data_IF_228706983923
#
_entry.id   IF_228706983923
#
_cell.length_a   1.000
_cell.length_b   1.000
_cell.length_c   1.000
_cell.angle_alpha   90.00
_cell.angle_beta   90.00
_cell.angle_gamma   90.00
#
_symmetry.space_group_name_H-M   'P 1'
#
loop_
_entity.id
_entity.type
_entity.pdbx_description
1 polymer ?
#
# COMPACT_ATOMS: atom_id res chain seq x y z
N UNK A 1 40.31 91.65 28.28
CA UNK A 1 39.98 92.89 28.44
C UNK A 1 40.65 93.64 29.31
N UNK A 2 40.79 94.81 28.85
CA UNK A 2 41.74 95.34 30.00
C UNK A 2 41.25 95.47 31.26
N UNK A 3 42.36 95.61 32.32
CA UNK A 3 42.28 95.70 33.50
C UNK A 3 40.92 96.87 34.26
N UNK A 4 40.67 96.96 35.06
CA UNK A 4 40.03 97.76 35.70
C UNK A 4 40.44 99.26 35.70
N UNK A 5 40.02 99.72 34.98
CA UNK A 5 40.73 101.75 34.86
C UNK A 5 40.81 102.26 35.72
N UNK A 6 41.96 102.77 36.06
CA UNK A 6 42.11 103.72 37.05
C UNK A 6 41.03 104.69 37.58
N UNK A 7 41.07 104.99 39.25
CA UNK A 7 40.01 105.65 39.40
C UNK A 7 40.47 107.10 39.30
N UNK A 8 39.85 107.91 39.62
CA UNK A 8 39.98 109.65 39.26
C UNK A 8 40.52 110.46 40.17
N UNK A 9 41.46 110.79 40.38
CA UNK A 9 42.28 111.43 41.46
C UNK A 9 41.46 112.68 42.62
N UNK A 10 41.00 112.19 43.22
CA UNK A 10 40.06 112.63 44.37
C UNK A 10 39.89 112.05 45.41
N UNK A 11 39.32 112.12 46.45
CA UNK A 11 39.68 112.15 48.04
C UNK A 11 39.39 110.26 48.22
N UNK A 12 38.10 110.13 47.33
CA UNK A 12 37.13 108.43 47.32
C UNK A 12 36.95 108.14 45.51
N UNK A 13 38.10 108.61 45.09
CA UNK A 13 38.02 108.08 43.89
C UNK A 13 36.82 108.68 42.79
N UNK A 14 35.87 109.38 43.40
CA UNK A 14 34.74 110.02 42.83
C UNK A 14 34.85 110.90 42.15
N UNK A 15 34.02 111.41 41.07
CA UNK A 15 33.58 112.49 40.83
C UNK A 15 33.36 113.81 41.58
N UNK A 16 33.36 114.57 42.03
CA UNK A 16 32.67 115.73 43.08
C UNK A 16 32.19 116.94 42.13
N UNK A 17 30.90 117.66 42.30
CA UNK A 17 30.52 118.71 41.94
C UNK A 17 31.55 120.12 42.97
N UNK A 18 31.97 121.01 42.02
CA UNK A 18 33.00 122.77 43.47
C UNK A 18 31.25 122.85 43.95
N UNK A 19 31.83 123.12 45.31
CA UNK A 19 31.16 124.14 45.91
C UNK A 19 31.07 125.78 45.84
N UNK A 20 30.48 126.38 45.34
CA UNK A 20 30.85 127.98 45.68
C UNK A 20 30.30 128.65 46.94
N UNK A 21 30.26 128.22 48.11
CA UNK A 21 29.52 128.69 48.89
C UNK A 21 30.90 128.42 49.88
N UNK A 22 31.56 127.31 49.92
CA UNK A 22 32.22 126.65 50.77
C UNK A 22 34.05 127.12 49.90
N UNK A 23 33.91 127.27 48.85
CA UNK A 23 35.26 127.59 47.75
C UNK A 23 35.62 126.42 47.49
N UNK A 24 35.28 124.94 47.71
CA UNK A 24 35.38 123.50 47.36
C UNK A 24 35.69 123.83 45.68
N UNK A 25 36.77 123.68 45.72
CA UNK A 25 36.84 122.97 43.76
C UNK A 25 36.02 121.94 43.16
N UNK A 26 34.87 121.56 42.20
CA UNK A 26 35.45 120.31 41.59
C UNK A 26 36.21 119.55 41.16
N UNK A 27 35.72 118.01 40.95
CA UNK A 27 37.04 116.97 40.67
C UNK A 27 37.24 117.21 38.96
N UNK A 28 37.65 117.96 38.26
CA UNK A 28 38.66 117.60 37.14
C UNK A 28 38.50 116.50 36.27
N UNK A 29 37.72 116.55 34.79
CA UNK A 29 38.31 115.95 34.29
C UNK A 29 39.38 115.01 33.43
N UNK A 30 40.28 114.38 33.83
CA UNK A 30 41.67 114.70 33.43
C UNK A 30 42.11 113.86 31.83
N UNK A 31 42.87 114.44 30.78
CA UNK A 31 43.07 113.95 29.83
C UNK A 31 43.46 112.50 29.95
N UNK A 32 44.05 112.06 30.81
CA UNK A 32 44.40 110.65 31.36
C UNK A 32 43.02 109.57 31.26
N UNK A 33 42.22 110.25 32.19
CA UNK A 33 40.72 109.44 32.38
C UNK A 33 40.10 109.10 31.21
N UNK A 34 39.74 110.16 30.26
CA UNK A 34 39.18 110.00 28.97
C UNK A 34 39.95 109.28 28.15
N UNK A 35 41.06 109.47 27.80
CA UNK A 35 42.06 108.29 27.54
C UNK A 35 41.88 107.22 27.31
N UNK A 36 41.80 106.56 29.11
CA UNK A 36 41.54 105.52 29.65
C UNK A 36 40.23 105.10 28.77
N UNK A 37 39.12 105.92 29.25
CA UNK A 37 37.76 105.29 29.02
C UNK A 37 37.96 105.12 27.45
N UNK A 38 38.12 105.77 26.60
CA UNK A 38 38.44 105.60 24.84
C UNK A 38 39.15 104.23 24.60
N UNK A 39 40.11 103.77 25.45
CA UNK A 39 40.82 102.68 25.51
C UNK A 39 40.25 101.33 25.60
N UNK A 40 39.71 101.88 26.95
CA UNK A 40 38.51 100.19 27.77
C UNK A 40 37.26 100.13 26.47
N UNK A 41 36.67 101.11 26.14
CA UNK A 41 35.52 100.75 25.17
C UNK A 41 36.67 100.00 23.82
N UNK A 42 37.19 101.15 23.11
CA UNK A 42 37.84 99.84 22.07
C UNK A 42 38.38 98.45 22.01
N UNK A 43 38.85 98.69 23.99
CA UNK A 43 39.38 97.06 23.95
C UNK A 43 38.42 95.79 23.57
N UNK A 44 37.10 96.49 24.63
CA UNK A 44 35.70 95.74 24.44
C UNK A 44 35.42 95.32 23.21
N UNK A 45 35.20 96.75 22.24
CA UNK A 45 34.86 96.45 20.82
C UNK A 45 35.95 95.82 20.05
N UNK A 46 37.36 95.87 20.52
CA UNK A 46 38.03 94.53 19.61
C UNK A 46 38.16 93.27 19.83
N UNK A 47 36.97 92.62 21.57
CA UNK A 47 36.94 91.47 21.40
C UNK A 47 35.58 91.11 20.85
N UNK A 48 34.49 91.78 20.87
CA UNK A 48 33.52 91.93 20.21
C UNK A 48 33.80 91.59 18.41
N UNK A 49 34.44 92.54 18.04
CA UNK A 49 35.38 91.80 16.55
C UNK A 49 36.24 90.41 16.40
N UNK A 50 36.87 90.15 17.89
CA UNK A 50 37.08 88.72 17.20
C UNK A 50 36.44 88.04 17.53
N UNK A 51 35.09 88.10 18.17
CA UNK A 51 34.36 87.23 17.99
C UNK A 51 33.28 86.82 16.75
N UNK A 52 33.28 88.20 16.59
CA UNK A 52 32.37 88.08 15.08
C UNK A 52 33.43 87.74 14.11
N UNK A 53 34.89 87.63 13.65
CA UNK A 53 35.84 87.07 13.28
C UNK A 53 36.08 85.62 13.17
N UNK A 54 35.88 85.09 14.36
CA UNK A 54 35.69 83.75 14.58
C UNK A 54 34.73 83.08 14.17
N UNK A 55 33.15 83.72 14.01
CA UNK A 55 32.36 83.53 13.38
C UNK A 55 32.50 83.28 11.65
N UNK A 56 33.44 84.22 11.34
CA UNK A 56 33.58 84.60 10.15
C UNK A 56 32.52 85.69 9.39
N UNK A 57 32.04 86.24 10.00
CA UNK A 57 31.43 87.47 9.99
C UNK A 57 32.44 88.94 10.25
N UNK A 58 31.97 89.72 9.09
CA UNK A 58 32.79 91.27 9.40
C UNK A 58 31.57 92.08 9.88
N UNK A 59 32.27 92.75 11.00
CA UNK A 59 31.19 93.99 11.39
C UNK A 59 30.61 94.97 10.21
N UNK A 60 29.11 95.12 10.84
CA UNK A 60 28.31 95.68 10.00
C UNK A 60 27.10 96.82 10.87
N UNK A 61 27.49 97.97 10.55
CA UNK A 61 26.96 98.86 11.45
C UNK A 61 25.43 99.37 11.16
N UNK A 62 24.80 98.51 10.13
CA UNK A 62 23.38 98.17 10.19
C UNK A 62 22.29 97.17 10.93
N UNK A 63 23.35 96.38 11.39
CA UNK A 63 23.17 95.33 12.44
C UNK A 63 23.27 95.12 13.69
N UNK A 64 22.67 95.46 14.48
CA UNK A 64 22.28 95.28 15.98
C UNK A 64 22.68 93.68 16.50
N UNK A 65 21.87 92.28 15.94
CA UNK A 65 22.27 91.49 16.02
C UNK A 65 23.87 90.63 16.16
N UNK A 66 24.25 91.18 15.33
CA UNK A 66 25.83 90.68 14.66
C UNK A 66 26.85 89.73 15.94
N UNK A 67 26.82 90.18 16.80
CA UNK A 67 27.30 89.11 18.15
C UNK A 67 26.60 87.80 18.33
N UNK A 68 25.45 87.97 18.62
CA UNK A 68 24.36 87.18 18.35
C UNK A 68 24.80 85.97 17.29
N UNK A 69 24.20 86.60 16.33
CA UNK A 69 24.65 85.57 15.26
C UNK A 69 26.47 84.92 15.03
N UNK A 70 26.91 85.68 15.67
CA UNK A 70 28.18 85.04 15.91
C UNK A 70 28.46 84.17 16.60
N UNK A 71 28.13 84.07 17.90
CA UNK A 71 27.92 83.67 19.20
C UNK A 71 27.21 81.80 18.13
N UNK A 72 26.38 81.87 17.59
CA UNK A 72 25.52 80.59 17.31
C UNK A 72 26.26 80.06 16.12
N UNK A 73 26.80 80.91 15.36
CA UNK A 73 28.05 80.54 14.34
C UNK A 73 29.04 79.56 15.08
N UNK A 74 29.36 79.88 15.99
CA UNK A 74 30.82 79.16 16.55
C UNK A 74 30.01 77.85 17.49
N UNK A 75 29.01 78.61 18.25
CA UNK A 75 28.55 77.21 18.85
C UNK A 75 28.27 76.34 18.02
N UNK A 76 27.82 75.79 16.37
CA UNK A 76 27.43 75.14 15.18
C UNK A 76 28.92 74.61 14.98
N UNK A 77 29.46 75.26 14.73
CA UNK A 77 30.86 74.68 14.07
C UNK A 77 31.86 74.42 14.92
N UNK A 78 31.64 74.09 16.10
CA UNK A 78 31.95 73.45 17.62
C UNK A 78 31.79 72.25 17.85
N UNK A 79 30.13 72.36 17.03
CA UNK A 79 29.62 71.02 17.71
C UNK A 79 30.23 69.71 16.79
N UNK A 80 30.87 68.77 17.59
CA UNK A 80 31.30 67.61 16.84
C UNK A 80 30.31 65.89 16.63
N UNK A 81 30.58 65.53 15.30
CA UNK A 81 29.82 64.59 15.49
C UNK A 81 30.65 63.32 16.35
N UNK A 82 30.39 62.50 16.75
CA UNK A 82 30.89 61.33 17.90
C UNK A 82 31.29 60.53 16.78
N UNK A 83 32.06 59.38 17.70
CA UNK A 83 32.83 58.55 16.11
C UNK A 83 32.99 57.74 17.78
N UNK A 84 33.50 56.17 17.34
CA UNK A 84 34.52 55.55 18.48
C UNK A 84 35.54 55.49 18.85
N UNK A 85 36.43 56.72 18.79
CA UNK A 85 37.15 57.13 19.49
C UNK A 85 37.51 58.53 20.24
N UNK A 86 36.24 59.48 19.53
CA UNK A 86 36.00 60.99 20.52
C UNK A 86 34.33 61.06 20.46
N UNK A 87 34.07 61.64 21.24
CA UNK A 87 33.24 62.13 22.03
C UNK A 87 32.21 63.28 20.67
N UNK A 88 31.46 62.82 21.34
CA UNK A 88 30.15 63.97 20.37
C UNK A 88 28.89 63.93 19.91
N UNK A 89 28.10 64.58 19.16
CA UNK A 89 26.31 64.28 19.03
C UNK A 89 26.37 63.01 18.31
N UNK A 90 25.58 62.10 18.18
CA UNK A 90 24.74 61.19 17.75
C UNK A 90 23.49 61.44 17.15
N UNK A 91 22.88 61.04 16.19
CA UNK A 91 21.67 60.67 15.66
C UNK A 91 21.12 58.91 15.83
N UNK A 92 20.42 59.09 16.54
CA UNK A 92 19.44 57.66 16.83
C UNK A 92 19.03 56.74 16.35
N UNK A 93 19.02 55.98 15.40
CA UNK A 93 17.89 54.85 15.06
C UNK A 93 17.53 53.46 15.21
N UNK A 94 15.95 53.59 14.54
CA UNK A 94 15.61 52.76 15.22
C UNK A 94 15.23 50.99 13.96
N UNK A 95 16.44 51.03 13.21
CA UNK A 95 16.74 50.13 12.18
C UNK A 95 17.89 49.57 12.78
N UNK A 96 17.82 47.99 12.93
CA UNK A 96 18.56 47.14 13.42
C UNK A 96 19.90 46.20 12.12
N UNK A 97 19.35 46.86 10.56
CA UNK A 97 20.07 46.26 9.69
C UNK A 97 20.71 47.23 8.78
N UNK A 98 20.59 48.49 8.94
CA UNK A 98 21.51 50.22 8.64
C UNK A 98 22.91 49.71 8.93
N UNK A 99 23.74 49.58 7.88
CA UNK A 99 25.27 49.87 8.00
C UNK A 99 25.31 51.41 8.55
N UNK A 100 25.56 51.64 8.87
CA UNK A 100 25.69 53.33 9.44
C UNK A 100 27.23 53.59 10.15
N UNK A 101 28.14 54.67 9.62
CA UNK A 101 28.98 55.16 11.03
C UNK A 101 28.60 56.65 11.51
N UNK A 102 27.22 56.97 10.88
CA UNK A 102 26.37 57.95 11.79
C UNK A 102 25.55 58.48 12.56
N UNK A 103 24.87 57.05 12.20
CA UNK A 103 23.59 56.97 13.01
C UNK A 103 24.00 55.17 14.51
N UNK A 104 23.63 55.83 15.41
CA UNK A 104 23.46 55.22 16.70
C UNK A 104 22.62 54.32 16.51
N UNK A 105 22.65 53.01 17.44
CA UNK A 105 21.43 52.21 18.22
C UNK A 105 20.68 52.57 19.12
N UNK A 106 19.26 52.76 18.72
CA UNK A 106 18.39 53.10 19.59
C UNK A 106 18.34 51.97 20.53
N UNK A 107 17.73 52.39 22.09
CA UNK A 107 17.36 51.19 22.79
C UNK A 107 16.42 50.16 22.21
N UNK A 108 15.03 50.82 21.45
CA UNK A 108 14.43 50.01 20.63
C UNK A 108 15.06 48.94 19.65
N UNK A 109 15.92 49.47 18.96
CA UNK A 109 16.75 48.89 17.87
C UNK A 109 17.28 47.85 18.63
N UNK A 110 18.48 48.23 19.97
CA UNK A 110 18.93 47.30 20.51
C UNK A 110 17.81 45.77 21.25
N UNK A 111 16.76 46.29 21.48
CA UNK A 111 15.73 45.20 21.93
C UNK A 111 15.26 44.44 20.51
N UNK A 112 14.79 45.16 19.82
CA UNK A 112 14.13 44.54 18.77
C UNK A 112 15.55 43.30 18.00
N UNK A 113 16.64 43.65 18.12
CA UNK A 113 17.83 42.26 17.90
C UNK A 113 18.07 41.86 18.57
N UNK A 114 17.39 42.26 20.01
CA UNK A 114 17.86 40.90 20.87
C UNK A 114 16.85 40.02 20.80
N UNK A 115 15.50 40.81 20.74
CA UNK A 115 13.95 39.76 20.59
C UNK A 115 14.36 38.80 19.36
N UNK A 116 14.99 39.46 18.07
CA UNK A 116 15.19 38.76 16.43
C UNK A 116 16.07 37.58 17.12
N UNK A 117 16.81 37.56 17.93
CA UNK A 117 18.05 36.66 18.06
C UNK A 117 17.90 35.42 19.15
N UNK A 118 16.49 35.63 19.83
CA UNK A 118 15.97 34.59 20.76
C UNK A 118 14.73 34.43 20.26
N UNK A 119 14.17 34.82 19.31
CA UNK A 119 13.53 34.41 18.36
C UNK A 119 14.05 32.76 17.57
N UNK A 120 15.36 33.42 16.68
CA UNK A 120 16.00 33.03 16.08
C UNK A 120 16.68 31.33 17.19
N UNK A 121 16.88 31.55 18.17
CA UNK A 121 17.86 30.64 19.25
C UNK A 121 16.28 29.81 19.30
N UNK A 122 14.87 30.25 19.55
CA UNK A 122 14.08 29.21 19.91
C UNK A 122 13.30 28.20 18.89
N UNK A 123 13.44 28.76 17.55
CA UNK A 123 13.58 28.38 16.18
C UNK A 123 14.54 27.14 16.18
N UNK A 124 15.79 27.27 16.94
CA UNK A 124 16.49 26.15 16.15
C UNK A 124 16.51 25.23 17.55
N UNK A 125 16.06 25.69 18.59
CA UNK A 125 16.01 24.67 19.98
C UNK A 125 14.24 23.80 19.22
N UNK A 126 13.91 24.24 18.79
CA UNK A 126 12.82 23.40 17.95
C UNK A 126 13.18 22.17 16.73
N UNK A 127 14.42 22.32 16.45
CA UNK A 127 14.25 21.14 15.64
C UNK A 127 15.75 20.39 15.79
N UNK A 128 15.56 19.22 14.83
CA UNK A 128 16.45 18.34 15.47
C UNK A 128 17.98 18.58 14.84
N UNK A 129 19.09 18.37 15.57
CA UNK A 129 20.30 18.76 15.07
C UNK A 129 20.74 18.23 13.96
N UNK A 130 21.48 18.62 13.40
CA UNK A 130 21.92 18.18 11.89
C UNK A 130 22.33 16.63 11.56
N UNK A 131 23.24 15.88 12.73
CA UNK A 131 23.32 14.73 12.93
C UNK A 131 22.92 13.97 14.50
N UNK A 132 21.95 14.89 14.24
CA UNK A 132 20.77 14.19 15.80
C UNK A 132 20.22 13.67 15.47
N UNK A 133 19.86 12.02 16.16
CA UNK A 133 18.93 11.26 16.33
C UNK A 133 17.64 11.31 16.86
N UNK A 134 16.55 11.23 16.01
CA UNK A 134 15.20 12.03 16.74
C UNK A 134 14.65 10.76 17.89
N UNK A 135 14.55 11.19 19.09
CA UNK A 135 14.09 10.22 20.09
C UNK A 135 13.13 9.99 19.89
N UNK A 136 11.85 10.63 19.06
CA UNK A 136 10.45 10.39 19.15
C UNK A 136 10.17 10.72 17.25
N UNK A 137 9.16 10.43 17.32
CA UNK A 137 8.37 10.34 15.61
C UNK A 137 7.03 10.32 16.05
N UNK A 138 6.69 11.24 16.06
CA UNK A 138 5.24 11.53 16.23
C UNK A 138 4.00 10.97 15.09
N UNK A 139 4.47 10.98 13.75
CA UNK A 139 3.57 9.70 12.91
C UNK A 139 3.54 8.10 13.31
N UNK A 140 4.88 7.91 13.55
CA UNK A 140 5.26 6.75 14.34
C UNK A 140 4.66 6.37 16.21
N UNK A 141 3.95 7.62 16.24
CA UNK A 141 3.71 7.79 17.72
C UNK A 141 1.75 6.94 17.60
N UNK A 142 1.40 6.41 16.88
CA UNK A 142 0.35 5.60 16.78
C UNK A 142 1.36 4.57 15.64
N UNK A 143 1.09 3.32 16.12
CA UNK A 143 1.60 2.44 15.05
C UNK A 143 1.36 2.13 14.22
N UNK A 144 2.36 1.97 12.78
CA UNK A 144 1.57 1.88 11.27
C UNK A 144 1.46 0.13 10.88
N UNK A 145 0.24 -0.23 10.64
CA UNK A 145 0.16 -1.31 9.93
C UNK A 145 1.30 -1.47 8.42
N UNK A 146 2.25 -2.52 8.54
CA UNK A 146 2.81 -2.71 7.56
C UNK A 146 2.47 -4.16 7.07
N UNK A 147 2.03 -3.77 5.51
CA UNK A 147 1.42 -4.91 4.97
C UNK A 147 1.95 -5.88 4.00
N UNK A 148 2.33 -7.06 3.74
CA UNK A 148 2.49 -8.01 2.29
C UNK A 148 0.64 -8.16 2.07
N UNK A 149 1.36 -8.31 0.75
CA UNK A 149 -0.20 -8.42 -0.20
C UNK A 149 0.67 -9.39 -1.48
N UNK A 150 -0.48 -9.96 -2.07
CA UNK A 150 0.10 -11.03 -3.07
C UNK A 150 -0.01 -12.35 -2.98
N UNK A 151 1.74 -12.80 -3.22
CA UNK A 151 1.67 -14.20 -3.28
C UNK A 151 1.94 -14.83 -1.58
N UNK A 152 2.87 -13.91 -1.39
CA UNK A 152 2.82 -14.46 0.35
C UNK A 152 2.01 -12.58 1.36
N UNK A 153 1.16 -13.61 2.16
CA UNK A 153 0.14 -12.44 3.06
C UNK A 153 1.16 -12.07 4.28
N UNK A 154 1.13 -11.00 5.35
CA UNK A 154 1.61 -10.96 6.45
C UNK A 154 1.37 -9.60 6.99
N UNK A 155 0.93 -9.42 7.74
CA UNK A 155 1.04 -7.70 8.70
C UNK A 155 1.59 -7.74 9.67
N UNK A 156 1.54 -6.74 10.22
CA UNK A 156 2.52 -6.43 11.40
C UNK A 156 2.37 -4.74 11.88
N UNK A 157 2.67 -4.43 13.22
CA UNK A 157 2.10 -3.37 13.33
C UNK A 157 3.83 -2.63 13.81
N UNK A 158 4.00 -1.42 13.23
CA UNK A 158 5.42 -0.98 13.70
C UNK A 158 5.14 0.48 13.93
N UNK A 159 6.03 0.43 15.24
CA UNK A 159 5.81 1.84 16.40
C UNK A 159 7.67 2.84 16.11
N UNK A 160 8.59 1.69 15.78
CA UNK A 160 10.01 1.99 15.65
C UNK A 160 10.65 2.04 17.07
N UNK A 161 10.07 0.93 18.09
CA UNK A 161 10.50 0.87 19.54
C UNK A 161 11.65 -0.26 18.85
N UNK A 162 11.70 -1.07 18.50
CA UNK A 162 12.45 -2.06 17.87
C UNK A 162 12.16 -2.89 16.20
N UNK A 163 12.81 -4.29 16.58
CA UNK A 163 12.64 -4.39 15.07
C UNK A 163 11.42 -5.29 15.12
N UNK A 164 10.82 -5.51 13.81
CA UNK A 164 9.15 -5.81 13.49
C UNK A 164 9.68 -6.95 13.18
N UNK A 165 8.94 -8.30 13.48
CA UNK A 165 8.95 -9.59 12.70
C UNK A 165 7.62 -9.42 12.33
N UNK A 166 7.36 -9.92 10.99
CA UNK A 166 6.19 -10.23 10.70
C UNK A 166 5.88 -11.88 10.11
N UNK A 167 5.30 -11.89 10.80
CA UNK A 167 4.52 -13.64 10.27
C UNK A 167 3.88 -13.77 9.23
N UNK A 168 4.58 -14.59 8.19
CA UNK A 168 3.78 -14.36 6.45
C UNK A 168 3.45 -15.78 6.42
N UNK A 169 2.14 -15.94 5.83
CA UNK A 169 1.72 -16.74 4.70
C UNK A 169 1.93 -17.03 3.34
N UNK A 170 2.36 -18.22 2.82
CA UNK A 170 2.42 -17.82 1.41
C UNK A 170 1.01 -18.83 0.58
N UNK A 171 0.26 -18.16 -0.17
CA UNK A 171 -1.02 -17.99 -0.39
C UNK A 171 -1.50 -19.32 -1.75
N UNK A 172 -0.54 -20.17 -1.59
CA UNK A 172 -0.79 -21.43 -2.42
C UNK A 172 -1.72 -22.18 -2.01
N UNK A 173 -2.12 -22.23 -3.33
CA UNK A 173 -3.52 -23.44 -3.66
C UNK A 173 -2.77 -24.56 -4.65
N UNK A 174 -3.21 -25.51 -4.06
CA UNK A 174 -3.24 -26.50 -4.91
C UNK A 174 -4.20 -27.43 -5.45
N UNK A 175 -4.47 -27.78 -6.75
CA UNK A 175 -5.92 -28.27 -6.91
C UNK A 175 -5.41 -29.55 -8.00
N UNK A 176 -6.33 -30.46 -8.32
CA UNK A 176 -6.16 -31.52 -9.54
C UNK A 176 -7.23 -30.64 -10.71
N UNK A 177 -6.58 -30.71 -11.43
CA UNK A 177 -7.61 -30.11 -12.65
C UNK A 177 -7.84 -31.03 -13.82
N UNK A 178 -8.97 -31.28 -14.69
CA UNK A 178 -8.98 -32.20 -16.10
C UNK A 178 -9.24 -31.21 -16.81
N UNK A 179 -8.13 -31.45 -17.94
CA UNK A 179 -8.64 -30.44 -18.99
C UNK A 179 -8.34 -30.82 -20.81
N UNK A 180 -8.22 -30.75 -21.93
CA UNK A 180 -7.51 -31.00 -23.25
C UNK A 180 -6.41 -30.76 -23.36
N UNK A 181 -5.63 -29.97 -22.75
CA UNK A 181 -3.92 -30.19 -22.53
C UNK A 181 -3.20 -30.38 -21.72
N UNK A 182 -2.03 -30.86 -21.59
CA UNK A 182 -0.80 -31.33 -20.46
C UNK A 182 -0.30 -29.89 -19.89
N UNK A 183 -0.81 -28.62 -19.99
CA UNK A 183 -0.57 -27.57 -19.39
C UNK A 183 -1.38 -26.93 -19.27
N UNK A 184 -3.08 -27.55 -19.19
CA UNK A 184 -4.44 -26.61 -18.74
C UNK A 184 -3.99 -26.74 -17.59
N UNK A 185 -4.97 -24.92 -16.81
CA UNK A 185 -4.73 -24.27 -16.02
C UNK A 185 -6.37 -24.33 -14.93
N UNK A 186 -7.26 -25.24 -15.50
CA UNK A 186 -8.88 -24.81 -15.35
C UNK A 186 -9.59 -26.02 -15.90
N UNK A 187 -10.39 -26.30 -15.17
CA UNK A 187 -11.33 -27.65 -15.24
C UNK A 187 -12.09 -27.23 -16.90
N UNK A 188 -12.28 -28.23 -17.68
CA UNK A 188 -12.53 -28.22 -19.05
C UNK A 188 -13.19 -29.60 -19.18
N UNK A 189 -14.40 -29.52 -19.76
CA UNK A 189 -15.14 -30.84 -20.36
C UNK A 189 -14.05 -31.55 -21.32
N UNK A 190 -14.10 -32.46 -20.94
CA UNK A 190 -13.25 -33.57 -22.03
C UNK A 190 -13.85 -35.29 -22.14
N UNK A 191 -13.64 -36.12 -23.10
CA UNK A 191 -13.28 -36.83 -23.19
C UNK A 191 -12.36 -37.92 -23.83
N UNK A 192 -12.46 -39.27 -23.35
CA UNK A 192 -11.26 -40.49 -23.95
C UNK A 192 -9.67 -39.69 -23.77
N UNK A 193 -9.55 -39.68 -25.28
CA UNK A 193 -8.14 -39.29 -25.41
C UNK A 193 -7.94 -38.03 -25.52
N UNK A 194 -8.55 -36.93 -24.77
CA UNK A 194 -8.37 -35.68 -24.82
C UNK A 194 -8.72 -34.93 -23.09
N UNK A 195 -8.38 -36.33 -22.06
CA UNK A 195 -8.80 -35.75 -20.97
C UNK A 195 -7.01 -36.33 -20.08
N UNK A 196 -6.54 -34.76 -19.97
CA UNK A 196 -5.14 -34.59 -18.75
C UNK A 196 -5.53 -34.02 -17.49
N UNK A 197 -4.90 -35.09 -16.61
CA UNK A 197 -5.01 -34.69 -14.86
C UNK A 197 -3.65 -33.65 -15.12
N UNK A 198 -4.12 -32.46 -14.60
CA UNK A 198 -2.80 -31.44 -14.45
C UNK A 198 -2.80 -31.10 -12.65
N UNK A 199 -1.82 -31.28 -12.12
CA UNK A 199 -1.37 -30.39 -10.63
C UNK A 199 -1.54 -29.08 -10.95
N UNK A 200 -2.66 -28.26 -10.69
CA UNK A 200 -2.58 -26.41 -10.69
C UNK A 200 -2.18 -25.92 -9.29
N UNK A 201 -1.22 -25.08 -9.14
CA UNK A 201 -0.70 -24.70 -8.00
C UNK A 201 -1.19 -23.34 -8.57
N UNK A 202 -1.70 -22.65 -7.36
CA UNK A 202 -2.38 -20.91 -7.62
C UNK A 202 -1.52 -20.03 -6.25
N UNK A 203 -0.65 -19.22 -6.87
CA UNK A 203 -0.04 -18.40 -5.80
C UNK A 203 -0.58 -16.81 -6.06
N UNK A 204 -1.31 -16.40 -5.18
CA UNK A 204 -2.21 -14.80 -5.29
C UNK A 204 -3.14 -15.65 -6.78
N UNK A 205 -2.46 -14.60 -7.65
CA UNK A 205 -3.64 -14.44 -8.72
C UNK A 205 -2.97 -15.24 -9.88
N UNK A 206 -1.90 -16.46 -9.99
CA UNK A 206 -1.68 -16.83 -10.79
C UNK A 206 -1.61 -18.08 -10.72
N UNK A 207 -2.13 -18.79 -11.76
CA UNK A 207 -2.06 -20.23 -11.58
C UNK A 207 -1.38 -20.62 -12.18
N UNK A 208 -0.69 -21.70 -12.24
CA UNK A 208 -0.08 -22.21 -13.20
C UNK A 208 0.05 -23.92 -12.72
N UNK A 209 0.34 -24.62 -14.53
CA UNK A 209 0.24 -26.10 -14.32
C UNK A 209 1.74 -26.31 -13.65
N UNK A 210 1.81 -27.36 -12.65
CA UNK A 210 3.20 -27.90 -12.06
C UNK A 210 3.82 -29.24 -12.69
N UNK A 211 4.81 -29.75 -13.02
CA UNK A 211 5.15 -31.04 -12.89
C UNK A 211 4.67 -31.56 -14.40
N UNK A 212 4.55 -32.90 -14.64
CA UNK A 212 4.16 -33.68 -15.89
C UNK A 212 2.62 -34.08 -15.86
N UNK A 213 1.84 -33.92 -16.55
CA UNK A 213 0.50 -34.12 -17.18
C UNK A 213 0.73 -35.98 -17.15
N UNK A 214 -0.69 -36.36 -16.40
CA UNK A 214 -1.27 -37.89 -16.43
C UNK A 214 -2.07 -37.68 -18.22
N UNK A 215 -1.88 -38.15 -18.91
CA UNK A 215 -3.09 -38.27 -20.12
C UNK A 215 -3.44 -39.45 -19.80
N UNK A 216 -5.14 -39.65 -19.16
CA UNK A 216 -5.97 -40.50 -19.32
C UNK A 216 -6.51 -40.94 -20.69
N UNK A 217 -6.24 -42.55 -21.16
CA UNK A 217 -6.74 -42.98 -22.50
C UNK A 217 -7.80 -43.79 -22.35
N UNK A 218 -9.04 -43.97 -22.71
CA UNK A 218 -10.28 -44.78 -22.72
C UNK A 218 -9.86 -44.85 -23.77
N UNK A 219 -9.90 -46.44 -23.82
CA UNK A 219 -9.89 -47.35 -25.59
C UNK A 219 -10.78 -48.46 -24.99
N UNK A 220 -11.84 -48.82 -26.17
CA UNK A 220 -12.71 -49.93 -25.19
C UNK A 220 -13.88 -49.51 -24.52
N UNK A 221 -13.66 -50.60 -23.62
CA UNK A 221 -15.29 -51.29 -23.17
C UNK A 221 -14.94 -49.86 -21.88
N UNK A 222 -14.41 -48.73 -21.82
CA UNK A 222 -14.82 -47.73 -20.56
C UNK A 222 -14.86 -46.23 -21.37
N UNK A 223 -15.44 -45.65 -20.96
CA UNK A 223 -15.73 -44.15 -21.45
C UNK A 223 -14.83 -43.52 -20.18
N UNK A 224 -14.15 -42.28 -20.47
CA UNK A 224 -13.59 -41.24 -19.61
C UNK A 224 -13.82 -39.98 -20.01
N UNK A 225 -14.69 -38.93 -19.09
CA UNK A 225 -14.98 -37.89 -19.92
C UNK A 225 -15.16 -37.47 -17.88
N UNK A 226 -14.71 -36.02 -18.35
CA UNK A 226 -14.92 -35.17 -17.45
C UNK A 226 -15.90 -33.87 -17.69
N UNK A 227 -16.49 -33.00 -16.32
CA UNK A 227 -17.40 -32.09 -16.73
C UNK A 227 -16.49 -30.59 -16.49
N UNK A 228 -17.07 -29.77 -16.42
CA UNK A 228 -16.59 -28.23 -16.73
C UNK A 228 -16.37 -27.95 -14.74
N UNK A 229 -16.81 -28.97 -13.72
CA UNK A 229 -16.48 -28.07 -12.36
C UNK A 229 -15.78 -29.12 -11.76
N UNK A 230 -15.02 -30.35 -12.76
CA UNK A 230 -13.56 -31.21 -12.90
C UNK A 230 -14.28 -32.50 -12.07
N UNK A 231 -15.40 -33.03 -12.21
CA UNK A 231 -15.71 -34.43 -12.11
C UNK A 231 -15.05 -35.30 -12.67
N UNK A 232 -14.23 -36.09 -13.14
CA UNK A 232 -13.75 -36.83 -13.69
C UNK A 232 -14.47 -38.49 -13.32
N UNK A 233 -15.38 -38.80 -14.67
CA UNK A 233 -15.79 -39.85 -14.44
C UNK A 233 -15.69 -41.02 -15.52
N UNK A 234 -15.26 -42.30 -14.89
CA UNK A 234 -14.92 -43.33 -15.04
C UNK A 234 -16.00 -44.14 -15.60
N UNK A 235 -16.59 -44.84 -16.71
CA UNK A 235 -17.38 -46.00 -16.92
C UNK A 235 -17.11 -46.55 -17.38
N UNK A 236 -17.45 -48.06 -17.20
CA UNK A 236 -17.39 -49.44 -17.81
C UNK A 236 -18.70 -49.14 -18.90
N UNK A 237 -18.23 -49.75 -19.78
CA UNK A 237 -19.52 -49.72 -21.05
C UNK A 237 -19.83 -50.94 -20.24
N UNK A 238 -21.15 -50.70 -19.81
CA UNK A 238 -21.84 -51.95 -19.04
C UNK A 238 -22.27 -52.60 -20.50
N UNK A 239 -21.93 -53.14 -21.41
CA UNK A 239 -22.56 -54.29 -22.59
C UNK A 239 -24.28 -53.56 -23.45
N UNK A 240 -23.63 -52.35 -23.70
CA UNK A 240 -25.21 -51.87 -24.35
C UNK A 240 -25.12 -52.88 -25.54
N UNK A 241 -24.32 -53.51 -25.79
CA UNK A 241 -24.87 -53.86 -27.27
C UNK A 241 -24.72 -55.94 -27.11
N UNK A 242 -24.40 -56.44 -25.78
CA UNK A 242 -24.35 -58.48 -26.17
C UNK A 242 -25.38 -58.81 -25.80
N UNK A 243 -26.00 -58.28 -27.28
CA UNK A 243 -26.37 -60.25 -28.04
C UNK A 243 -26.76 -59.62 -29.61
N UNK A 244 -25.58 -59.78 -30.08
CA UNK A 244 -25.92 -60.15 -31.99
C UNK A 244 -24.90 -60.69 -32.85
N UNK A 245 -26.05 -61.00 -33.94
CA UNK A 245 -25.33 -61.69 -35.20
C UNK A 245 -24.45 -62.75 -35.42
N UNK A 246 -25.11 -63.67 -34.61
CA UNK A 246 -25.46 -65.21 -34.90
C UNK A 246 -26.59 -66.19 -34.75
N UNK A 247 -27.66 -65.03 -34.92
CA UNK A 247 -28.66 -66.06 -35.24
C UNK A 247 -29.84 -66.86 -33.87
N UNK A 248 -29.70 -66.11 -33.03
CA UNK A 248 -30.47 -66.17 -32.14
C UNK A 248 -30.91 -64.87 -31.17
N UNK A 249 -32.07 -65.05 -30.96
CA UNK A 249 -33.03 -63.98 -29.79
C UNK A 249 -31.98 -63.28 -28.45
N UNK A 250 -32.09 -61.94 -28.32
CA UNK A 250 -31.98 -61.14 -27.20
C UNK A 250 -32.95 -61.88 -26.15
N UNK A 251 -32.49 -62.27 -25.37
CA UNK A 251 -33.27 -62.99 -24.20
C UNK A 251 -33.26 -62.01 -23.33
N UNK A 252 -34.76 -61.33 -23.45
CA UNK A 252 -35.01 -60.35 -22.13
C UNK A 252 -35.86 -60.65 -21.09
N UNK A 253 -35.16 -61.35 -19.77
CA UNK A 253 -35.48 -62.18 -18.74
C UNK A 253 -34.77 -63.11 -18.05
N UNK A 254 -35.14 -63.71 -16.75
CA UNK A 254 -34.77 -64.82 -16.26
C UNK A 254 -34.64 -66.15 -17.40
N UNK A 255 -33.83 -66.85 -18.02
CA UNK A 255 -33.72 -68.33 -18.85
C UNK A 255 -34.06 -69.21 -17.73
N UNK A 256 -35.15 -69.78 -18.08
CA UNK A 256 -35.64 -70.56 -17.77
C UNK A 256 -35.34 -72.05 -18.01
N UNK A 257 -36.08 -73.01 -17.79
CA UNK A 257 -35.80 -74.62 -17.79
C UNK A 257 -36.51 -74.48 -19.00
N UNK A 258 -37.73 -74.20 -19.55
CA UNK A 258 -38.39 -74.44 -20.50
C UNK A 258 -37.48 -73.79 -21.88
N UNK A 259 -37.10 -72.58 -21.95
CA UNK A 259 -35.99 -71.89 -22.78
C UNK A 259 -34.64 -72.85 -23.04
N UNK A 260 -34.60 -74.07 -22.42
CA UNK A 260 -33.42 -75.28 -22.91
C UNK A 260 -33.66 -76.36 -22.98
N UNK A 261 -34.83 -76.75 -23.19
CA UNK A 261 -35.35 -77.60 -23.59
C UNK A 261 -36.58 -77.34 -24.83
N UNK A 262 -35.20 -77.03 -26.11
CA UNK A 262 -35.71 -76.49 -26.76
C UNK A 262 -36.70 -77.39 -28.02
N UNK A 263 -37.80 -76.52 -28.31
CA UNK A 263 -38.60 -76.31 -29.17
C UNK A 263 -38.48 -77.29 -31.02
N UNK A 264 -37.47 -77.99 -30.85
CA UNK A 264 -37.37 -78.24 -32.33
C UNK A 264 -38.10 -79.52 -33.05
N UNK A 265 -39.12 -79.78 -32.26
CA UNK A 265 -39.97 -80.79 -33.11
C UNK A 265 -41.39 -80.80 -31.89
N UNK A 266 -42.26 -79.75 -31.96
CA UNK A 266 -43.53 -79.48 -31.45
C UNK A 266 -43.69 -80.13 -30.22
N UNK A 267 -42.79 -80.63 -29.47
CA UNK A 267 -42.56 -81.73 -28.29
C UNK A 267 -42.94 -82.60 -28.34
N UNK A 268 -42.72 -83.41 -29.45
CA UNK A 268 -42.95 -85.11 -30.06
C UNK A 268 -42.14 -85.69 -29.51
N UNK A 269 -40.85 -85.99 -29.05
CA UNK A 269 -39.96 -86.85 -28.93
C UNK A 269 -39.40 -87.13 -27.37
N UNK A 270 -38.85 -86.21 -26.77
CA UNK A 270 -38.59 -86.72 -25.71
C UNK A 270 -39.71 -86.80 -24.45
N UNK A 271 -40.47 -85.77 -24.53
CA UNK A 271 -41.30 -85.94 -23.75
C UNK A 271 -42.05 -87.31 -24.43
N UNK A 272 -42.78 -87.71 -24.79
CA UNK A 272 -43.30 -88.56 -25.31
C UNK A 272 -43.26 -90.11 -25.21
N UNK A 273 -41.70 -90.27 -24.85
CA UNK A 273 -40.72 -90.94 -24.18
C UNK A 273 -41.10 -91.34 -22.50
N UNK A 274 -40.50 -90.24 -22.49
CA UNK A 274 -41.25 -90.11 -20.40
C UNK A 274 -42.40 -90.24 -19.85
N UNK A 275 -42.94 -89.89 -21.09
CA UNK A 275 -45.12 -89.94 -20.95
C UNK A 275 -44.98 -91.52 -21.21
N UNK A 276 -44.38 -91.93 -21.87
CA UNK A 276 -44.81 -93.40 -22.37
C UNK A 276 -43.90 -94.66 -21.04
N UNK A 277 -42.55 -94.08 -20.49
CA UNK A 277 -42.23 -94.57 -20.09
C UNK A 277 -42.55 -94.35 -18.26
N UNK A 278 -43.45 -93.38 -18.00
CA UNK A 278 -44.06 -93.36 -16.81
C UNK A 278 -45.49 -94.19 -16.69
N UNK A 279 -46.22 -94.13 -18.30
CA UNK A 279 -47.81 -95.19 -17.97
C UNK A 279 -47.23 -96.72 -17.68
N UNK A 280 -45.70 -97.13 -18.23
CA UNK A 280 -45.45 -98.61 -17.77
C UNK A 280 -45.64 -98.70 -16.57
N UNK A 281 -44.54 -97.86 -16.03
CA UNK A 281 -44.39 -98.29 -14.81
C UNK A 281 -45.55 -97.88 -13.61
N UNK A 282 -46.42 -96.93 -14.05
CA UNK A 282 -47.78 -96.53 -13.52
C UNK A 282 -49.29 -97.52 -13.38
N UNK A 283 -48.59 -98.75 -14.31
CA UNK A 283 -49.50 -100.15 -14.86
C UNK A 283 -50.89 -99.44 -15.66
N UNK A 284 -50.82 -98.12 -16.35
CA UNK A 284 -52.11 -98.14 -17.10
C UNK A 284 -51.57 -98.57 -18.43
N UNK A 285 -51.64 -99.82 -18.78
CA UNK A 285 -51.82 -100.56 -20.04
C UNK A 285 -52.32 -99.77 -21.24
N UNK A 286 -53.16 -99.27 -21.23
CA UNK A 286 -53.73 -98.85 -22.66
C UNK A 286 -53.05 -97.18 -22.98
N UNK A 287 -53.04 -96.72 -22.08
CA UNK A 287 -52.72 -95.07 -22.41
C UNK A 287 -50.61 -95.25 -22.77
N UNK A 288 -50.28 -96.38 -22.06
CA UNK A 288 -49.04 -96.73 -22.99
C UNK A 288 -49.46 -97.53 -23.86
N UNK A 289 -50.15 -97.96 -24.31
CA UNK A 289 -50.26 -98.49 -25.85
C UNK A 289 -50.85 -97.63 -26.54
N UNK A 290 -51.71 -96.95 -26.20
CA UNK A 290 -52.01 -95.81 -27.07
C UNK A 290 -50.92 -94.58 -27.87
N UNK A 291 -49.75 -94.71 -26.88
CA UNK A 291 -48.40 -93.51 -26.63
C UNK A 291 -47.48 -94.28 -28.11
N UNK A 292 -47.69 -95.63 -27.50
CA UNK A 292 -46.53 -96.42 -28.08
C UNK A 292 -46.81 -96.92 -29.69
N UNK A 293 -48.18 -96.99 -29.72
CA UNK A 293 -48.78 -97.52 -31.10
C UNK A 293 -48.55 -96.49 -32.27
N UNK A 294 -48.66 -94.81 -31.33
CA UNK A 294 -48.48 -93.92 -32.21
C UNK A 294 -46.88 -93.53 -33.11
N UNK A 295 -45.90 -94.56 -32.46
CA UNK A 295 -44.46 -94.65 -32.70
C UNK A 295 -44.53 -95.48 -34.52
N UNK A 296 -45.25 -95.95 -34.81
CA UNK A 296 -45.02 -97.01 -35.77
C UNK A 296 -45.25 -98.34 -35.54
N UNK A 297 -45.01 -99.17 -36.64
CA UNK A 297 -44.84 -100.82 -36.76
C UNK A 297 -43.68 -101.11 -36.55
N UNK A 298 -42.48 -101.01 -36.18
CA UNK A 298 -41.04 -100.91 -35.98
C UNK A 298 -40.45 -100.09 -36.10
N UNK A 299 -39.16 -99.45 -35.91
CA UNK A 299 -37.93 -98.72 -36.10
C UNK A 299 -36.98 -98.19 -34.81
N UNK A 300 -36.61 -97.43 -34.70
CA UNK A 300 -35.13 -96.95 -33.77
C UNK A 300 -35.50 -95.16 -33.46
N UNK A 301 -35.27 -94.86 -32.35
CA UNK A 301 -35.77 -93.56 -32.41
C UNK A 301 -34.47 -92.89 -32.30
N UNK A 302 -34.21 -91.00 -32.24
CA UNK A 302 -33.29 -90.87 -32.27
C UNK A 302 -32.16 -91.18 -30.96
N UNK A 303 -32.52 -91.13 -30.03
CA UNK A 303 -31.88 -91.59 -28.87
C UNK A 303 -31.60 -92.94 -28.73
N UNK A 304 -31.67 -94.19 -29.84
CA UNK A 304 -31.43 -95.29 -29.88
C UNK A 304 -32.59 -96.19 -29.19
N UNK A 305 -33.34 -96.03 -28.89
CA UNK A 305 -34.68 -96.82 -28.70
C UNK A 305 -35.37 -97.74 -29.89
N UNK A 306 -34.88 -99.13 -29.63
CA UNK A 306 -35.79 -100.22 -30.97
C UNK A 306 -36.54 -100.78 -31.26
N UNK A 307 -37.59 -100.38 -31.47
CA UNK A 307 -39.06 -101.51 -30.99
C UNK A 307 -39.80 -102.20 -32.15
N UNK A 308 -40.40 -103.02 -32.03
CA UNK A 308 -41.08 -104.07 -33.55
C UNK A 308 -42.38 -104.54 -33.11
N UNK A 309 -43.44 -104.56 -32.80
CA UNK A 309 -44.83 -104.65 -33.34
C UNK A 309 -45.64 -105.29 -34.75
N UNK A 310 -44.45 -105.63 -35.35
CA UNK A 310 -44.84 -106.42 -36.68
C UNK A 310 -45.78 -108.06 -35.99
N UNK A 311 -45.96 -108.34 -34.57
CA UNK A 311 -46.07 -109.84 -34.25
C UNK A 311 -47.21 -109.50 -33.77
N UNK A 312 -48.82 -109.41 -33.66
CA UNK A 312 -49.64 -109.40 -33.09
C UNK A 312 -49.92 -110.04 -31.41
N UNK A 313 -48.66 -111.13 -31.31
CA UNK A 313 -48.81 -112.06 -30.19
C UNK A 313 -48.24 -111.66 -29.79
N UNK A 314 -47.03 -111.14 -29.72
CA UNK A 314 -45.61 -110.57 -29.09
C UNK A 314 -44.89 -109.49 -29.56
N UNK A 315 -44.44 -108.32 -28.74
CA UNK A 315 -44.10 -107.13 -28.97
C UNK A 315 -42.61 -106.97 -28.26
N UNK A 316 -41.58 -106.04 -28.85
CA UNK A 316 -40.75 -105.65 -28.18
C UNK A 316 -39.83 -104.88 -28.39
N UNK A 317 -39.39 -104.32 -26.93
CA UNK A 317 -39.00 -103.02 -27.30
C UNK A 317 -37.54 -103.30 -26.67
N UNK A 318 -36.31 -101.97 -26.92
CA UNK A 318 -35.09 -102.32 -26.72
C UNK A 318 -34.69 -100.96 -26.46
N UNK A 319 -34.59 -100.29 -24.97
CA UNK A 319 -34.29 -99.41 -24.58
C UNK A 319 -32.63 -98.87 -25.02
N UNK A 320 -31.77 -99.14 -25.83
CA UNK A 320 -30.23 -99.32 -25.45
C UNK A 320 -29.87 -100.33 -24.73
N UNK A 321 -28.36 -99.60 -25.03
CA UNK A 321 -27.48 -101.08 -24.31
C UNK A 321 -27.50 -100.77 -22.70
N UNK A 322 -28.16 -99.91 -22.28
CA UNK A 322 -28.50 -99.31 -20.88
C UNK A 322 -30.00 -100.19 -19.67
N UNK A 323 -30.66 -100.76 -20.61
CA UNK A 323 -31.61 -101.41 -19.53
C UNK A 323 -32.54 -102.55 -19.72
N UNK A 324 -31.65 -103.46 -20.66
CA UNK A 324 -31.92 -104.89 -21.34
C UNK A 324 -33.19 -105.24 -22.14
N UNK A 325 -33.40 -106.15 -22.84
CA UNK A 325 -34.23 -106.43 -23.28
C UNK A 325 -35.63 -106.80 -22.55
N UNK A 326 -36.52 -105.79 -22.85
CA UNK A 326 -37.92 -105.72 -22.32
C UNK A 326 -39.46 -106.39 -23.23
N UNK A 327 -39.33 -108.06 -22.79
CA UNK A 327 -40.17 -108.71 -24.09
C UNK A 327 -41.58 -108.62 -23.00
N UNK A 328 -42.60 -108.33 -23.72
CA UNK A 328 -43.62 -108.22 -22.78
C UNK A 328 -45.04 -109.13 -23.42
#
# INVERSE_FOLDING_TARGET
>A
MKDLMPVITSNDGRFHNGNPATGELGTRVTAQYLNNVQDHIRDVEAELKYVLSKAGLNPNDAKTTQVYDAIIAIINANRRSASTTSKGEVQLTDSINMASSVFGASALAAKTAYDKGVQALNAANGKLAANGTAVAANKLANARTIALTGAVSGSGKFDGSGNLSISTVDNLTIGLVTSTSATGISNVATSNSSTYLNVVETRGKSANAVGSSTRVTGTGLAEVYSDATGVLTIRGNQDVNKLDKTGNQILNGKLTVDDILLAANNNKSLSKIIDAINKLFTGDRDAFKGIVNGWGTSGTTPLGISYDFTNQNAWWIKFGALFGGLII
#
